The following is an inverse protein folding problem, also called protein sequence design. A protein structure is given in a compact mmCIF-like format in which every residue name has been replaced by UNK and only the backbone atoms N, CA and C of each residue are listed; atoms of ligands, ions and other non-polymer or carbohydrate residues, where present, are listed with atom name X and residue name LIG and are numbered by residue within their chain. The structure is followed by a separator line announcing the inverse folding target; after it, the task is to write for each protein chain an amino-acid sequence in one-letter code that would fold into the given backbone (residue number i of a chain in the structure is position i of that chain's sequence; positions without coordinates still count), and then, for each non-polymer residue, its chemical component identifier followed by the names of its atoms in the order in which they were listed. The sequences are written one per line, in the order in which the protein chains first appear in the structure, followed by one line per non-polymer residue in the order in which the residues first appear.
data_IF_632887662352
#
_entry.id   IF_632887662352
#
_cell.length_a   1.000
_cell.length_b   1.000
_cell.length_c   1.000
_cell.angle_alpha   90.00
_cell.angle_beta   90.00
_cell.angle_gamma   90.00
#
_symmetry.space_group_name_H-M   'P 1'
#
loop_
_entity.id
_entity.type
_entity.pdbx_description
1 polymer ?
#
# COMPACT_ATOMS: atom_id res chain seq x y z
N UNK A 1 -52.58 -10.72 31.95
CA UNK A 1 -52.19 -10.02 31.49
C UNK A 1 -51.19 -9.40 31.35
N UNK A 2 -50.63 -9.94 29.83
CA UNK A 2 -49.16 -10.00 29.69
C UNK A 2 -48.90 -8.46 29.26
N UNK A 3 -47.46 -7.82 30.08
CA UNK A 3 -46.79 -6.37 29.50
C UNK A 3 -45.96 -6.44 28.46
N UNK A 4 -46.28 -5.79 26.94
CA UNK A 4 -45.26 -6.04 25.87
C UNK A 4 -44.02 -5.44 26.99
N UNK A 5 -42.74 -6.36 25.89
CA UNK A 5 -41.61 -5.85 26.18
C UNK A 5 -41.25 -4.92 25.40
N UNK A 6 -40.46 -4.34 25.89
CA UNK A 6 -39.75 -2.95 25.97
C UNK A 6 -39.16 -2.78 24.78
N UNK A 7 -40.06 -1.99 23.22
CA UNK A 7 -39.99 -1.45 22.15
C UNK A 7 -38.78 0.22 22.07
N UNK A 8 -38.35 0.05 23.14
CA UNK A 8 -37.16 0.42 23.89
C UNK A 8 -36.00 0.44 23.39
N UNK A 9 -35.40 -0.93 23.42
CA UNK A 9 -34.49 -1.48 22.56
C UNK A 9 -33.66 -1.23 21.47
N UNK A 10 -34.40 -1.06 20.41
CA UNK A 10 -34.63 -0.94 18.91
C UNK A 10 -33.55 0.57 18.53
N UNK A 11 -33.93 1.82 19.71
CA UNK A 11 -32.88 2.80 19.12
C UNK A 11 -31.78 2.65 19.84
N UNK A 12 -31.51 1.96 20.66
CA UNK A 12 -30.38 1.91 21.08
C UNK A 12 -29.03 0.84 20.13
N UNK A 13 -30.37 -0.18 19.73
CA UNK A 13 -29.21 -1.09 18.78
C UNK A 13 -28.90 -0.16 17.65
N UNK A 14 -29.85 0.09 17.00
CA UNK A 14 -29.48 1.27 15.91
C UNK A 14 -28.26 2.22 16.02
N UNK A 15 -28.83 2.82 17.25
CA UNK A 15 -27.21 3.76 17.51
C UNK A 15 -26.10 3.12 17.71
N UNK A 16 -25.69 2.05 18.30
CA UNK A 16 -24.70 0.84 18.32
C UNK A 16 -24.15 0.39 17.17
N UNK A 17 -25.11 0.19 15.77
CA UNK A 17 -24.91 -0.17 14.24
C UNK A 17 -24.02 0.42 14.06
N UNK A 18 -24.82 2.22 14.10
CA UNK A 18 -24.14 3.29 13.06
C UNK A 18 -22.86 3.73 13.84
N UNK A 19 -22.27 3.39 14.94
CA UNK A 19 -20.88 3.57 16.14
C UNK A 19 -20.31 2.52 15.36
N UNK A 20 -20.75 1.12 14.80
CA UNK A 20 -19.54 0.34 14.20
C UNK A 20 -19.24 0.26 12.88
N UNK A 21 -19.88 1.21 12.09
CA UNK A 21 -19.73 1.12 10.66
C UNK A 21 -18.55 2.77 10.37
N UNK A 22 -17.72 3.34 11.41
CA UNK A 22 -17.00 4.39 11.40
C UNK A 22 -15.89 4.22 11.36
N UNK A 23 -15.27 3.39 11.54
CA UNK A 23 -13.78 3.88 11.97
C UNK A 23 -12.52 3.92 11.50
N UNK A 24 -13.04 3.50 9.75
CA UNK A 24 -12.03 4.81 8.85
C UNK A 24 -12.19 5.88 8.43
N UNK A 25 -13.06 6.17 8.86
CA UNK A 25 -13.75 8.13 8.53
C UNK A 25 -12.81 8.68 9.84
N UNK A 26 -13.03 8.50 10.53
CA UNK A 26 -11.90 9.17 11.91
C UNK A 26 -10.48 8.90 11.86
N UNK A 27 -10.36 8.57 10.82
CA UNK A 27 -8.32 8.92 10.53
C UNK A 27 -8.21 10.56 10.43
N UNK A 28 -7.87 11.12 10.67
CA UNK A 28 -6.76 12.42 10.64
C UNK A 28 -7.60 13.40 11.62
N UNK A 29 -8.58 12.67 12.46
CA UNK A 29 -9.18 13.35 13.34
C UNK A 29 -8.82 13.74 14.67
N UNK A 30 -8.52 14.36 15.31
CA UNK A 30 -8.18 14.13 17.11
C UNK A 30 -8.70 12.86 17.92
N UNK A 31 -9.87 11.77 17.21
CA UNK A 31 -9.80 10.14 17.60
C UNK A 31 -9.38 9.50 17.03
N UNK A 32 -8.45 10.17 15.97
CA UNK A 32 -7.37 8.89 15.59
C UNK A 32 -6.57 8.10 16.15
N UNK A 33 -6.04 8.52 17.28
CA UNK A 33 -5.23 7.45 18.04
C UNK A 33 -5.96 6.71 19.24
N UNK A 34 -7.18 6.90 19.53
CA UNK A 34 -8.19 6.24 20.22
C UNK A 34 -9.22 5.22 18.51
N UNK A 35 -9.83 5.89 17.91
CA UNK A 35 -10.45 5.04 17.23
C UNK A 35 -10.43 4.88 15.96
N UNK A 36 -9.43 5.43 15.25
CA UNK A 36 -8.83 5.45 13.83
C UNK A 36 -8.83 3.86 13.29
N UNK A 37 -8.35 3.76 12.59
CA UNK A 37 -7.99 2.57 11.81
C UNK A 37 -6.51 2.50 11.45
N UNK A 38 -5.69 1.41 11.89
CA UNK A 38 -4.39 1.62 11.42
C UNK A 38 -3.66 0.45 10.63
N UNK A 39 -3.34 1.52 9.64
CA UNK A 39 -2.54 0.56 8.16
C UNK A 39 -1.47 -0.88 8.71
N UNK A 40 -2.06 -1.96 8.72
CA UNK A 40 -1.71 -2.97 9.32
C UNK A 40 -0.22 -3.37 8.13
N UNK A 41 0.84 -3.01 7.56
CA UNK A 41 1.93 -3.44 6.59
C UNK A 41 2.07 -4.55 6.86
N UNK A 42 2.06 -5.24 8.22
CA UNK A 42 2.63 -7.05 7.64
C UNK A 42 1.65 -7.62 7.28
N UNK A 43 0.13 -7.25 7.46
CA UNK A 43 -0.79 -7.98 6.95
C UNK A 43 -1.52 -8.10 5.54
N UNK A 44 -0.89 -6.41 5.25
CA UNK A 44 -0.98 -6.21 3.55
C UNK A 44 0.03 -6.78 3.06
N UNK A 45 1.13 -6.60 3.37
CA UNK A 45 2.13 -7.64 2.85
C UNK A 45 1.92 -8.98 2.35
N UNK A 46 1.62 -9.37 3.49
CA UNK A 46 1.16 -10.95 3.66
C UNK A 46 0.25 -11.17 2.51
N UNK A 47 -1.28 -10.55 2.59
CA UNK A 47 -2.34 -10.71 1.58
C UNK A 47 -2.07 -10.46 0.64
N UNK A 48 -1.06 -9.09 -0.11
CA UNK A 48 -0.42 -9.03 -1.03
C UNK A 48 -0.29 -10.14 -1.84
N UNK A 49 0.65 -11.09 -1.10
CA UNK A 49 1.41 -11.79 -1.03
C UNK A 49 0.41 -13.37 -1.49
N UNK A 50 -0.07 -13.54 -0.96
CA UNK A 50 -1.17 -14.56 -0.78
C UNK A 50 -1.99 -14.59 -2.14
N UNK A 51 -2.62 -13.12 -2.74
CA UNK A 51 -3.12 -13.02 -3.53
C UNK A 51 -2.49 -12.80 -4.81
N UNK A 52 -1.48 -12.28 -5.26
CA UNK A 52 -0.47 -12.22 -6.22
C UNK A 52 -0.15 -14.04 -6.61
N UNK A 53 -0.13 -14.60 -5.52
CA UNK A 53 0.43 -16.12 -5.92
C UNK A 53 -0.82 -16.86 -6.30
N UNK A 54 -1.83 -16.64 -5.82
CA UNK A 54 -3.27 -17.73 -5.78
C UNK A 54 -4.05 -17.27 -7.28
N UNK A 55 -3.54 -15.66 -7.76
CA UNK A 55 -4.64 -15.35 -9.21
C UNK A 55 -3.15 -15.27 -10.21
N UNK A 56 -1.96 -15.85 -10.06
CA UNK A 56 -1.03 -16.17 -10.72
C UNK A 56 -1.10 -17.15 -12.16
N UNK A 57 -1.61 -16.70 -13.23
CA UNK A 57 -1.48 -17.24 -14.41
C UNK A 57 -0.33 -17.31 -15.57
N UNK A 58 0.23 -18.71 -15.84
CA UNK A 58 0.59 -19.28 -15.45
C UNK A 58 0.71 -19.59 -13.30
N UNK A 59 0.59 -20.74 -13.23
CA UNK A 59 1.03 -20.72 -11.52
C UNK A 59 2.60 -20.23 -11.47
N UNK A 60 2.96 -19.73 -10.69
CA UNK A 60 4.08 -20.08 -10.09
C UNK A 60 4.46 -21.21 -9.64
N UNK A 61 4.64 -22.04 -9.82
CA UNK A 61 4.91 -23.32 -10.09
C UNK A 61 6.11 -24.17 -10.90
N UNK A 62 6.17 -25.56 -10.74
CA UNK A 62 6.84 -25.32 -8.87
C UNK A 62 7.88 -23.85 -8.27
N UNK A 63 8.07 -24.31 -6.92
CA UNK A 63 8.83 -23.44 -6.51
C UNK A 63 10.21 -24.01 -6.52
N UNK A 64 11.13 -23.11 -7.25
CA UNK A 64 12.27 -23.59 -7.72
C UNK A 64 13.56 -22.54 -6.43
N UNK A 65 14.12 -23.31 -5.81
CA UNK A 65 15.06 -22.26 -4.55
C UNK A 65 15.91 -21.48 -5.69
N UNK A 66 16.57 -22.34 -6.81
CA UNK A 66 17.34 -21.71 -7.90
C UNK A 66 16.94 -20.49 -8.39
N UNK A 67 15.21 -20.47 -8.37
CA UNK A 67 14.61 -19.32 -9.67
C UNK A 67 14.10 -18.57 -8.44
N UNK A 68 14.45 -17.76 -7.84
CA UNK A 68 13.86 -16.36 -7.17
C UNK A 68 12.72 -15.65 -7.88
N UNK A 69 12.04 -15.25 -6.42
CA UNK A 69 10.98 -14.09 -7.23
C UNK A 69 11.81 -12.72 -7.18
N UNK A 70 11.99 -11.47 -7.49
CA UNK A 70 12.73 -10.50 -7.65
C UNK A 70 11.52 -9.70 -6.85
N UNK A 71 12.03 -8.77 -5.98
CA UNK A 71 11.10 -7.98 -5.18
C UNK A 71 11.13 -6.15 -5.38
N UNK A 72 11.02 -5.46 -6.06
CA UNK A 72 11.67 -4.32 -6.08
C UNK A 72 10.41 -3.22 -4.89
N UNK A 73 11.32 -2.34 -4.70
CA UNK A 73 10.64 -1.18 -3.33
C UNK A 73 9.72 -0.85 -4.28
N UNK A 74 8.44 -0.39 -3.46
CA UNK A 74 7.49 0.23 -3.93
C UNK A 74 7.86 1.84 -4.33
N UNK A 75 7.71 2.85 -5.14
CA UNK A 75 7.73 3.64 -5.47
C UNK A 75 6.34 4.89 -5.70
N UNK A 76 6.41 5.77 -5.69
CA UNK A 76 5.41 6.94 -6.07
C UNK A 76 5.60 6.70 -7.71
N UNK A 77 4.17 6.91 -8.15
CA UNK A 77 3.89 6.46 -9.33
C UNK A 77 4.20 7.68 -10.14
N UNK A 78 3.79 9.32 -9.04
CA UNK A 78 4.13 10.75 -9.71
C UNK A 78 5.65 10.89 -9.78
N UNK A 79 6.59 10.16 -8.81
CA UNK A 79 7.88 10.34 -9.25
C UNK A 79 8.65 8.93 -8.45
N UNK A 80 8.51 8.35 -9.52
CA UNK A 80 9.04 7.09 -10.18
C UNK A 80 10.40 6.76 -9.29
N UNK A 81 11.18 7.85 -9.20
CA UNK A 81 12.92 8.31 -8.81
C UNK A 81 12.67 7.85 -7.13
N UNK A 82 11.57 8.33 -6.50
CA UNK A 82 11.61 8.59 -5.30
C UNK A 82 11.51 7.13 -4.60
N UNK A 83 11.99 6.89 -3.07
CA UNK A 83 11.69 5.68 -2.72
C UNK A 83 11.37 6.17 -1.19
N UNK A 84 10.13 5.69 -0.51
CA UNK A 84 9.71 6.19 0.61
C UNK A 84 10.41 5.10 1.82
N UNK A 85 10.20 5.80 3.19
CA UNK A 85 10.22 4.52 4.43
C UNK A 85 9.05 3.62 4.35
N UNK A 86 7.94 3.67 3.61
CA UNK A 86 6.85 3.10 3.89
C UNK A 86 7.30 1.76 2.47
N UNK A 87 7.75 2.49 1.14
CA UNK A 87 8.00 1.66 -0.10
C UNK A 87 8.94 0.73 0.37
N UNK A 88 9.87 0.67 1.30
CA UNK A 88 10.81 -0.20 1.68
C UNK A 88 10.33 -1.26 2.37
N UNK A 89 9.23 -0.77 3.62
CA UNK A 89 8.77 -1.34 4.81
C UNK A 89 7.67 -2.25 4.03
N UNK A 90 7.19 -1.86 2.85
CA UNK A 90 5.70 -3.02 2.51
C UNK A 90 7.12 -3.90 1.43
N UNK A 91 7.89 -3.51 1.27
CA UNK A 91 9.14 -4.63 0.08
C UNK A 91 9.15 -5.76 1.07
N UNK A 92 9.43 -5.30 2.63
CA UNK A 92 10.13 -6.44 3.31
C UNK A 92 9.17 -7.02 3.90
N UNK A 93 8.03 -6.37 3.93
CA UNK A 93 6.53 -7.25 4.59
C UNK A 93 5.60 -8.39 3.70
N UNK A 94 6.17 -8.02 2.39
CA UNK A 94 6.07 -8.82 0.95
C UNK A 94 6.68 -9.92 0.72
N UNK A 95 8.18 -9.61 1.35
CA UNK A 95 9.47 -10.57 0.91
C UNK A 95 8.70 -11.79 1.71
N UNK A 96 8.73 -11.31 3.18
CA UNK A 96 8.29 -11.75 4.31
C UNK A 96 7.10 -13.20 4.02
N UNK A 97 5.56 -12.14 3.24
CA UNK A 97 4.88 -13.15 2.96
C UNK A 97 5.27 -14.42 1.49
N UNK A 98 6.02 -14.07 0.64
CA UNK A 98 6.54 -15.00 0.04
C UNK A 98 7.48 -15.96 0.57
N UNK A 99 8.22 -15.76 1.03
CA UNK A 99 9.30 -16.73 1.86
C UNK A 99 8.60 -17.36 3.05
N UNK A 100 7.42 -17.43 3.34
CA UNK A 100 6.41 -18.12 4.55
C UNK A 100 5.83 -19.15 3.84
N UNK A 101 5.38 -19.03 2.28
CA UNK A 101 4.88 -19.53 1.47
C UNK A 101 5.82 -20.48 0.77
N UNK A 102 7.07 -20.83 1.40
CA UNK A 102 8.38 -21.32 0.51
C UNK A 102 8.93 -20.56 -0.65
N UNK A 103 8.81 -19.82 -1.58
CA UNK A 103 9.37 -19.10 -2.53
C UNK A 103 10.74 -18.12 -2.16
N UNK A 104 11.64 -18.96 -2.75
CA UNK A 104 13.18 -18.08 -2.86
C UNK A 104 12.80 -16.51 -3.44
N UNK A 105 13.38 -15.48 -2.29
CA UNK A 105 13.29 -13.86 -2.76
C UNK A 105 14.83 -13.55 -2.87
N UNK A 106 14.48 -12.42 -3.54
CA UNK A 106 15.79 -11.87 -3.96
C UNK A 106 14.99 -10.22 -3.70
N UNK A 107 15.53 -9.29 -3.50
CA UNK A 107 15.20 -7.72 -3.06
C UNK A 107 16.28 -7.40 -3.71
N UNK A 108 15.42 -6.50 -4.80
CA UNK A 108 16.06 -5.52 -5.58
C UNK A 108 15.64 -3.82 -5.12
N UNK A 109 16.90 -3.29 -4.66
CA UNK A 109 17.04 -2.18 -4.33
C UNK A 109 16.74 -1.30 -5.61
N UNK A 110 15.44 -0.54 -6.14
CA UNK A 110 15.61 0.22 -7.30
C UNK A 110 16.69 1.50 -7.11
N UNK A 111 17.65 1.56 -7.53
CA UNK A 111 18.46 2.90 -7.68
C UNK A 111 17.78 3.53 -9.15
N UNK A 112 18.07 4.75 -9.13
CA UNK A 112 17.41 5.56 -10.13
C UNK A 112 18.03 5.22 -11.38
N UNK A 113 18.79 4.64 -12.00
CA UNK A 113 19.31 4.33 -13.03
C UNK A 113 18.23 3.37 -13.47
N UNK A 114 17.80 2.69 -12.78
CA UNK A 114 16.89 1.30 -13.39
C UNK A 114 15.22 1.98 -13.63
N UNK A 115 15.24 2.82 -12.89
CA UNK A 115 13.45 2.82 -12.92
C UNK A 115 12.97 4.00 -14.25
N UNK A 116 13.75 4.62 -14.99
CA UNK A 116 13.72 5.57 -15.86
C UNK A 116 14.35 5.68 -17.29
N UNK A 117 12.86 5.39 -18.08
CA UNK A 117 12.71 6.72 -19.35
C UNK A 117 11.32 7.28 -18.96
N UNK A 118 11.99 8.44 -18.75
CA UNK A 118 10.59 8.90 -18.44
C UNK A 118 9.82 9.72 -18.96
N UNK A 119 10.06 9.32 -20.89
CA UNK A 119 9.52 10.06 -21.74
C UNK A 119 8.27 9.68 -22.28
N UNK A 120 7.68 8.82 -21.76
CA UNK A 120 6.77 7.99 -22.07
C UNK A 120 5.59 7.56 -20.81
N UNK A 121 5.37 7.92 -20.14
CA UNK A 121 4.56 7.16 -18.80
C UNK A 121 4.28 6.07 -18.90
N UNK A 122 4.61 5.31 -19.27
CA UNK A 122 4.36 3.77 -18.83
C UNK A 122 5.42 2.99 -18.33
N UNK A 123 4.76 2.15 -17.32
CA UNK A 123 5.80 1.36 -16.32
C UNK A 123 6.06 -0.19 -17.43
N UNK A 124 7.50 0.31 -18.12
CA UNK A 124 7.83 -0.79 -18.87
C UNK A 124 9.40 -1.46 -18.07
N UNK A 125 9.16 -2.85 -17.44
CA UNK A 125 10.62 -3.34 -17.37
C UNK A 125 11.38 -2.49 -17.91
N UNK A 126 12.59 -2.19 -17.11
CA UNK A 126 13.89 -1.35 -17.92
C UNK A 126 15.11 -2.44 -18.71
N UNK A 127 15.11 -2.30 -19.74
CA UNK A 127 16.12 -3.55 -19.91
C UNK A 127 17.23 -3.99 -18.74
N UNK A 128 17.77 -3.44 -17.69
CA UNK A 128 18.85 -3.34 -16.76
C UNK A 128 17.69 -4.81 -16.08
N UNK A 129 16.34 -4.13 -15.63
CA UNK A 129 15.64 -5.17 -14.96
C UNK A 129 15.12 -7.02 -15.40
N UNK A 130 15.20 -6.77 -16.99
CA UNK A 130 15.23 -7.48 -17.66
C UNK A 130 16.59 -8.68 -17.55
N UNK A 131 17.89 -7.90 -17.98
CA UNK A 131 19.08 -8.51 -17.73
C UNK A 131 19.42 -9.05 -16.66
N UNK A 132 19.24 -8.06 -15.07
CA UNK A 132 19.14 -9.13 -14.09
C UNK A 132 18.43 -9.98 -13.70
N UNK A 133 17.22 -9.86 -14.52
CA UNK A 133 16.49 -11.01 -13.73
C UNK A 133 16.39 -12.63 -14.74
N UNK A 134 17.35 -12.26 -15.96
CA UNK A 134 17.61 -13.04 -16.65
C UNK A 134 19.18 -13.54 -15.92
N UNK A 135 20.07 -12.93 -15.62
CA UNK A 135 21.24 -13.34 -15.43
C UNK A 135 20.80 -14.34 -13.72
N UNK A 136 19.88 -14.15 -13.09
CA UNK A 136 19.29 -14.76 -11.75
C UNK A 136 18.52 -15.59 -11.71
N UNK A 137 18.35 -15.91 -13.27
CA UNK A 137 17.04 -16.69 -13.69
C UNK A 137 15.66 -16.82 -12.84
N UNK A 138 15.49 -15.61 -12.65
CA UNK A 138 14.26 -15.65 -12.10
C UNK A 138 12.59 -15.88 -12.72
N UNK A 139 12.10 -16.07 -11.61
CA UNK A 139 10.89 -17.12 -12.41
C UNK A 139 10.16 -16.17 -12.23
N UNK A 140 9.88 -15.09 -11.34
CA UNK A 140 8.94 -13.81 -11.59
C UNK A 140 9.82 -12.39 -10.78
N UNK A 141 9.13 -11.35 -11.49
CA UNK A 141 9.16 -9.91 -10.59
C UNK A 141 7.51 -9.24 -10.17
N UNK A 142 8.07 -8.84 -9.15
CA UNK A 142 7.35 -8.09 -8.71
C UNK A 142 7.72 -6.98 -8.29
N UNK A 143 6.42 -5.64 -8.76
CA UNK A 143 6.79 -4.20 -9.08
C UNK A 143 4.92 -4.46 -8.70
N UNK A 144 5.93 -2.67 -7.44
CA UNK A 144 4.19 -2.13 -6.89
C UNK A 144 4.74 -0.40 -6.78
N UNK A 145 3.71 0.25 -7.54
CA UNK A 145 3.62 1.65 -7.15
C UNK A 145 2.48 1.87 -6.05
N UNK A 146 2.67 3.13 -5.85
CA UNK A 146 1.56 3.89 -4.95
C UNK A 146 1.08 5.25 -5.56
N UNK A 147 -0.23 6.28 -5.21
CA UNK A 147 -0.22 7.22 -5.83
C UNK A 147 -1.10 7.63 -4.92
N UNK A 148 -1.00 9.22 -4.58
CA UNK A 148 -0.91 9.72 -3.13
C UNK A 148 -2.37 10.37 -3.47
N UNK A 149 -3.46 10.36 -2.66
CA UNK A 149 -4.60 11.75 -3.03
C UNK A 149 -5.38 11.94 -1.73
N UNK A 150 -4.54 13.23 -0.61
CA UNK A 150 -4.35 13.49 0.51
C UNK A 150 -4.25 12.64 1.70
N UNK A 151 -5.30 12.00 2.25
CA UNK A 151 -5.12 10.87 2.93
C UNK A 151 -5.45 9.46 2.57
N UNK A 152 -5.71 9.48 1.33
CA UNK A 152 -5.91 8.01 0.61
C UNK A 152 -4.99 7.89 -0.29
N UNK A 153 -4.42 6.75 -0.65
CA UNK A 153 -3.09 5.86 -0.99
C UNK A 153 -3.90 4.82 -1.98
N UNK A 154 -3.49 4.78 -2.92
CA UNK A 154 -3.85 4.07 -4.07
C UNK A 154 -2.66 2.98 -4.35
N UNK A 155 -2.89 1.60 -4.16
CA UNK A 155 -1.47 0.68 -4.09
C UNK A 155 -1.69 -0.22 -5.67
N UNK A 156 -1.07 -0.16 -5.94
CA UNK A 156 -0.58 -1.24 -7.12
C UNK A 156 0.72 -1.84 -7.13
N UNK A 157 0.27 -3.26 -7.33
CA UNK A 157 1.14 -4.38 -7.26
C UNK A 157 0.99 -5.08 -8.35
N UNK A 158 1.95 -5.84 -9.28
CA UNK A 158 1.90 -6.66 -10.03
C UNK A 158 3.11 -7.80 -10.03
N UNK A 159 2.34 -8.98 -10.32
CA UNK A 159 3.82 -10.02 -10.33
C UNK A 159 3.39 -10.34 -12.28
N UNK A 160 5.00 -10.45 -12.58
CA UNK A 160 5.41 -10.19 -14.02
C UNK A 160 5.96 -11.01 -14.04
N UNK A 161 6.09 -11.87 -15.14
CA UNK A 161 7.07 -12.83 -16.11
C UNK A 161 8.31 -11.89 -16.61
N UNK A 162 9.51 -12.35 -16.68
CA UNK A 162 10.87 -11.49 -17.11
C UNK A 162 10.90 -11.53 -18.07
N UNK A 163 10.58 -13.20 -18.79
CA UNK A 163 10.92 -13.39 -20.32
C UNK A 163 10.31 -12.64 -21.15
N UNK A 164 8.63 -12.07 -21.39
CA UNK A 164 7.64 -11.81 -22.20
C UNK A 164 7.09 -10.01 -21.71
N UNK A 165 7.17 -9.80 -20.20
CA UNK A 165 7.01 -9.07 -19.67
C UNK A 165 5.39 -8.92 -19.78
N UNK A 166 4.84 -10.31 -19.54
CA UNK A 166 3.54 -10.25 -19.18
C UNK A 166 3.05 -10.32 -17.72
N UNK A 167 1.91 -9.65 -17.55
CA UNK A 167 1.57 -9.46 -16.08
C UNK A 167 0.63 -10.88 -16.06
N UNK A 168 1.23 -11.44 -14.94
CA UNK A 168 0.70 -12.63 -14.54
C UNK A 168 -0.31 -13.27 -13.57
N UNK A 169 -0.48 -11.28 -12.78
CA UNK A 169 -1.00 -11.30 -11.43
C UNK A 169 -1.15 -9.99 -11.31
N UNK A 170 -1.84 -9.15 -10.80
CA UNK A 170 -2.29 -7.87 -10.08
C UNK A 170 -3.12 -7.69 -8.90
N UNK A 171 -2.68 -7.14 -7.53
CA UNK A 171 -2.78 -6.53 -6.76
C UNK A 171 -3.39 -5.01 -6.71
N UNK A 172 -4.62 -4.49 -6.26
CA UNK A 172 -5.22 -3.15 -6.43
C UNK A 172 -5.62 -3.01 -4.99
N UNK A 173 -5.55 -2.09 -3.93
CA UNK A 173 -6.22 -1.61 -2.92
C UNK A 173 -6.22 -0.08 -2.43
N UNK A 174 -7.05 0.61 -1.79
CA UNK A 174 -7.44 1.93 -1.84
C UNK A 174 -6.87 1.80 -0.13
N UNK A 175 -6.16 2.37 0.22
CA UNK A 175 -5.86 2.49 1.49
C UNK A 175 -6.17 3.90 2.40
N UNK A 176 -6.93 4.17 3.29
CA UNK A 176 -7.43 5.36 3.87
C UNK A 176 -6.05 5.74 5.29
N UNK A 177 -5.02 6.67 4.91
CA UNK A 177 -3.80 6.36 5.52
C UNK A 177 -4.01 7.30 7.11
N UNK A 178 -3.16 6.68 8.05
CA UNK A 178 -3.07 7.01 9.49
C UNK A 178 -1.55 7.81 9.58
N UNK A 179 -1.96 8.24 11.10
CA UNK A 179 -0.40 9.54 11.19
C UNK A 179 0.74 8.58 11.24
N UNK A 180 0.78 7.26 11.22
CA UNK A 180 2.03 6.26 11.21
C UNK A 180 2.40 6.62 9.74
N UNK A 181 1.63 5.93 8.73
CA UNK A 181 1.81 5.37 7.28
C UNK A 181 2.49 6.78 6.81
N UNK A 182 1.67 7.75 7.12
CA UNK A 182 1.69 9.62 7.04
C UNK A 182 3.37 10.18 7.08
N UNK A 183 4.00 9.39 8.59
CA UNK A 183 5.20 9.55 8.58
C UNK A 183 5.70 8.48 8.04
N UNK A 184 5.86 7.39 7.38
CA UNK A 184 6.72 6.52 6.91
C UNK A 184 6.69 7.07 5.30
N UNK A 185 5.59 7.82 4.84
CA UNK A 185 5.72 8.30 3.81
C UNK A 185 6.53 9.43 3.64
N UNK A 186 7.22 9.97 4.75
CA UNK A 186 7.35 11.83 5.11
C UNK A 186 7.03 13.01 5.02
N UNK A 187 5.47 12.72 4.95
CA UNK A 187 4.46 13.46 5.14
C UNK A 187 3.76 13.48 6.44
N UNK A 188 5.13 14.49 7.42
CA UNK A 188 4.25 15.33 8.43
C UNK A 188 3.28 15.90 8.44
N UNK A 189 2.68 15.98 9.02
CA UNK A 189 1.23 17.41 9.31
C UNK A 189 1.55 18.08 10.71
N UNK A 190 2.67 18.83 10.58
CA UNK A 190 2.97 19.38 11.38
C UNK A 190 1.82 20.31 11.84
N UNK A 191 0.72 20.81 12.72
CA UNK A 191 -0.09 21.81 12.52
C UNK A 191 0.14 22.68 12.73
N UNK A 192 1.76 23.39 13.34
CA UNK A 192 2.37 24.07 13.82
C UNK A 192 3.38 25.03 12.62
N UNK A 193 3.57 23.93 11.77
CA UNK A 193 4.63 24.46 10.72
C UNK A 193 3.89 25.20 9.86
N UNK A 194 4.73 26.62 9.49
CA UNK A 194 3.59 27.89 8.93
C UNK A 194 4.31 27.28 7.24
N UNK A 195 2.97 26.82 6.96
CA UNK A 195 2.87 26.93 4.75
C UNK A 195 3.90 28.31 4.45
N UNK A 196 4.48 27.36 3.74
CA UNK A 196 5.79 27.91 3.03
C UNK A 196 5.85 27.57 1.78
N UNK A 197 6.23 28.65 0.65
CA UNK A 197 6.44 27.98 -0.91
C UNK A 197 7.22 27.37 -1.21
N UNK A 198 8.03 26.57 0.17
CA UNK A 198 8.95 25.41 -0.11
C UNK A 198 8.74 24.35 0.95
N UNK A 199 7.67 24.45 1.62
CA UNK A 199 7.00 23.56 2.51
C UNK A 199 6.57 22.44 2.05
N UNK A 200 6.08 21.72 3.59
CA UNK A 200 4.67 20.35 2.98
C UNK A 200 3.56 20.82 2.50
N UNK A 201 3.01 20.13 1.59
CA UNK A 201 1.57 20.26 1.01
C UNK A 201 0.93 20.89 2.19
N UNK A 202 0.43 22.25 2.55
CA UNK A 202 -0.87 22.42 3.41
C UNK A 202 -1.89 21.57 3.40
N UNK A 203 -2.54 21.44 4.66
CA UNK A 203 -3.69 20.98 4.23
C UNK A 203 -5.21 21.97 4.03
N UNK A 204 -6.11 21.87 3.47
CA UNK A 204 -6.95 22.37 2.83
C UNK A 204 -7.39 23.35 4.23
N UNK A 205 -8.09 24.82 4.41
CA UNK A 205 -8.64 25.40 5.51
C UNK A 205 -9.26 25.07 6.11
N UNK A 206 -9.58 24.53 7.28
CA UNK A 206 -10.50 23.59 8.01
C UNK A 206 -11.66 24.25 8.15
N UNK A 207 -13.20 23.59 7.06
CA UNK A 207 -14.08 24.19 7.47
C UNK A 207 -14.36 24.30 8.83
N UNK A 208 -15.61 25.05 9.33
CA UNK A 208 -16.39 25.30 10.11
C UNK A 208 -16.56 23.77 11.20
N UNK A 209 -17.04 22.51 10.55
CA UNK A 209 -17.20 21.05 10.76
C UNK A 209 -15.90 20.73 11.25
N UNK A 210 -14.86 21.14 10.28
CA UNK A 210 -13.15 20.35 11.17
C UNK A 210 -12.81 21.40 12.29
N UNK A 211 -13.22 22.35 12.12
CA UNK A 211 -13.55 22.84 13.87
C UNK A 211 -14.01 22.68 14.61
N UNK A 212 -14.99 21.94 14.85
CA UNK A 212 -15.83 21.23 16.06
C UNK A 212 -15.35 19.83 16.13
N UNK A 213 -14.59 19.14 14.90
CA UNK A 213 -14.49 17.55 15.21
C UNK A 213 -12.78 17.60 14.92
N UNK A 214 -11.94 18.67 14.53
CA UNK A 214 -10.60 18.60 14.33
C UNK A 214 -10.22 19.69 15.61
#
# INVERSE_FOLDING_TARGET
MKRPASTQALPWLLFLLLLAAGCSSLNGTRLEPVLGADVNLVRLGDRVAESLLTQAVPPLLPRQPDQPVLITTLVNNDQLTDTSSFGRSFQNNLAAGFVSRGYAIKEIKLRRDLLVREAKGEFMLTRDLQEMAGTQRAQAIVLGTYTLANRVMYLSVRLVDPADQTIRAAYEDRLTLDANTLRLLGLQFDNNAGCGPSGPVCPPTPSVLDRVLY
#
